data_IF_019204108814
#
_entry.id   IF_019204108814
#
_cell.length_a   1.000
_cell.length_b   1.000
_cell.length_c   1.000
_cell.angle_alpha   90.00
_cell.angle_beta   90.00
_cell.angle_gamma   90.00
#
_symmetry.space_group_name_H-M   'P 1'
#
loop_
_entity.id
_entity.type
_entity.pdbx_description
1 polymer ?
#
# COMPACT_ATOMS: atom_id res chain seq x y z
N UNK A 1 21.64 -19.72 50.15
CA UNK A 1 22.56 -19.63 48.83
C UNK A 1 22.14 -19.35 47.68
N UNK A 2 21.90 -18.64 46.55
CA UNK A 2 21.57 -18.95 45.56
C UNK A 2 22.29 -19.06 44.76
N UNK A 3 22.03 -20.41 43.69
CA UNK A 3 23.18 -21.18 42.78
C UNK A 3 23.92 -20.03 41.80
N UNK A 4 24.54 -19.47 41.73
CA UNK A 4 25.99 -18.51 40.50
C UNK A 4 24.98 -18.94 39.47
N UNK A 5 24.76 -19.95 38.75
CA UNK A 5 23.97 -20.17 37.46
C UNK A 5 22.72 -19.17 37.24
N UNK A 6 21.98 -19.37 38.16
CA UNK A 6 20.65 -18.78 38.45
C UNK A 6 20.42 -17.24 37.97
N UNK A 7 21.40 -17.08 39.11
CA UNK A 7 21.50 -15.26 39.35
C UNK A 7 22.64 -14.80 38.17
N UNK A 8 23.39 -15.62 37.27
CA UNK A 8 24.14 -14.91 35.81
C UNK A 8 22.97 -14.94 34.83
N UNK A 9 21.98 -16.22 34.97
CA UNK A 9 20.83 -16.06 33.36
C UNK A 9 19.71 -15.15 33.90
N UNK A 10 19.55 -15.23 34.84
CA UNK A 10 18.91 -13.77 35.10
C UNK A 10 19.00 -12.27 34.83
N UNK A 11 20.37 -11.88 35.08
CA UNK A 11 21.25 -11.04 34.76
C UNK A 11 21.30 -11.20 32.97
N UNK A 12 21.40 -11.91 32.11
CA UNK A 12 21.31 -12.26 31.00
C UNK A 12 20.41 -11.68 30.32
N UNK A 13 19.16 -12.01 31.13
CA UNK A 13 17.65 -12.13 30.43
C UNK A 13 17.53 -10.80 30.86
N UNK A 14 17.52 -9.77 31.98
CA UNK A 14 17.28 -8.87 32.12
C UNK A 14 17.80 -7.73 31.26
N UNK A 15 19.49 -8.18 31.05
CA UNK A 15 19.62 -7.39 30.16
C UNK A 15 19.64 -7.47 28.05
N UNK A 16 19.25 -8.64 27.85
CA UNK A 16 18.60 -8.94 26.68
C UNK A 16 17.24 -8.08 26.38
N UNK A 17 16.81 -8.39 27.69
CA UNK A 17 15.26 -7.42 27.64
C UNK A 17 15.33 -5.94 27.38
N UNK A 18 15.93 -5.41 28.48
CA UNK A 18 16.14 -3.52 28.13
C UNK A 18 16.87 -3.66 26.91
N UNK A 19 17.55 -4.14 26.59
CA UNK A 19 18.16 -4.15 24.99
C UNK A 19 17.50 -4.28 24.04
N UNK A 20 16.14 -4.83 23.93
CA UNK A 20 14.98 -5.20 23.16
C UNK A 20 14.67 -3.93 23.21
N UNK A 21 13.72 -3.63 24.84
CA UNK A 21 12.93 -2.20 24.58
C UNK A 21 13.80 -1.19 23.93
N UNK A 22 15.06 -1.14 24.03
CA UNK A 22 15.33 0.44 23.97
C UNK A 22 15.62 0.07 22.58
N UNK A 23 15.48 -0.87 21.65
CA UNK A 23 15.82 -1.16 19.88
C UNK A 23 17.25 -0.68 19.85
N UNK A 24 18.28 -1.47 20.35
CA UNK A 24 19.61 -1.15 20.59
C UNK A 24 20.13 -2.69 19.53
N UNK A 25 21.04 -2.21 18.91
CA UNK A 25 21.55 -3.32 17.48
C UNK A 25 22.57 -4.28 18.93
N UNK A 26 22.72 -5.40 18.85
CA UNK A 26 22.01 -6.66 17.96
C UNK A 26 20.87 -6.84 17.67
N UNK A 27 19.97 -6.61 18.78
CA UNK A 27 18.50 -7.33 18.92
C UNK A 27 17.31 -6.75 18.31
N UNK A 28 17.84 -5.60 17.50
CA UNK A 28 16.45 -5.03 16.47
C UNK A 28 17.36 -5.39 14.74
N UNK A 29 18.65 -5.81 14.55
CA UNK A 29 19.00 -6.42 13.23
C UNK A 29 18.15 -7.24 12.58
N UNK A 30 17.72 -8.41 12.95
CA UNK A 30 16.82 -9.72 12.84
C UNK A 30 15.40 -9.04 12.37
N UNK A 31 14.89 -7.96 13.08
CA UNK A 31 13.71 -7.51 13.41
C UNK A 31 13.72 -6.16 11.41
N UNK A 32 14.59 -6.14 11.25
CA UNK A 32 15.03 -4.42 10.26
C UNK A 32 15.48 -5.68 8.86
N UNK A 33 16.20 -6.73 9.20
CA UNK A 33 16.61 -7.92 8.43
C UNK A 33 14.89 -8.24 7.02
N UNK A 34 14.41 -8.42 8.67
CA UNK A 34 13.02 -9.34 7.93
C UNK A 34 12.00 -8.45 7.07
N UNK A 35 12.10 -6.96 7.68
CA UNK A 35 11.62 -5.69 7.11
C UNK A 35 11.81 -5.77 5.83
N UNK A 36 13.14 -5.54 5.56
CA UNK A 36 13.76 -5.49 4.16
C UNK A 36 13.64 -6.62 3.48
N UNK A 37 13.80 -8.08 3.90
CA UNK A 37 13.06 -9.03 2.90
C UNK A 37 11.93 -8.70 2.48
N UNK A 38 10.69 -8.45 3.45
CA UNK A 38 9.47 -7.97 3.20
C UNK A 38 9.00 -6.72 2.40
N UNK A 39 10.10 -5.97 1.99
CA UNK A 39 9.79 -4.57 1.70
C UNK A 39 10.90 -4.88 0.09
N UNK A 40 11.54 -5.31 0.35
CA UNK A 40 11.95 -5.75 -1.11
C UNK A 40 11.27 -5.91 -2.62
N UNK A 41 10.24 -6.64 -2.12
CA UNK A 41 9.05 -7.15 -3.15
C UNK A 41 8.52 -5.42 -3.88
N UNK A 42 8.32 -4.62 -2.70
CA UNK A 42 7.76 -3.47 -3.44
C UNK A 42 8.72 -2.26 -3.99
N UNK A 43 9.77 -2.55 -3.79
CA UNK A 43 10.74 -1.68 -4.68
C UNK A 43 10.93 -2.24 -6.17
N UNK A 44 10.59 -3.83 -6.56
CA UNK A 44 11.16 -4.21 -7.81
C UNK A 44 9.71 -3.95 -8.04
N UNK A 45 8.55 -4.33 -8.00
CA UNK A 45 7.23 -4.95 -8.66
C UNK A 45 5.98 -4.05 -8.31
N UNK A 46 6.78 -2.79 -7.51
CA UNK A 46 5.29 -2.19 -6.58
C UNK A 46 4.65 -2.99 -5.34
N UNK A 47 3.78 -2.05 -4.69
CA UNK A 47 2.74 -2.39 -4.06
C UNK A 47 1.70 -2.78 -4.78
N UNK A 48 0.89 -3.92 -4.84
CA UNK A 48 -0.61 -4.06 -5.27
C UNK A 48 -1.59 -3.12 -4.58
N UNK A 49 -2.89 -2.92 -5.62
CA UNK A 49 -3.64 -2.12 -4.48
C UNK A 49 -4.54 -2.74 -3.61
N UNK A 50 -4.37 -3.91 -3.39
CA UNK A 50 -5.38 -4.57 -1.69
C UNK A 50 -4.34 -6.10 -1.82
N UNK A 51 -4.69 -6.53 -1.17
CA UNK A 51 -4.00 -7.76 -0.60
C UNK A 51 -4.64 -9.33 -2.03
N UNK A 52 -3.59 -9.31 -2.17
CA UNK A 52 -3.86 -10.65 -3.25
C UNK A 52 -4.48 -10.41 -4.44
N UNK A 53 -4.22 -8.64 -4.91
CA UNK A 53 -5.29 -8.55 -6.18
C UNK A 53 -4.66 -9.47 -7.16
N UNK A 54 -3.95 -10.05 -7.14
CA UNK A 54 -3.75 -10.94 -7.95
C UNK A 54 -4.40 -11.62 -8.73
N UNK A 55 -5.73 -12.19 -7.75
CA UNK A 55 -6.51 -13.35 -7.97
C UNK A 55 -7.66 -12.17 -8.28
N UNK A 56 -8.00 -11.07 -8.07
CA UNK A 56 -8.96 -10.67 -8.72
C UNK A 56 -9.30 -10.63 -10.53
N UNK A 57 -11.09 -10.32 -10.35
CA UNK A 57 -11.20 -10.23 -11.60
C UNK A 57 -10.67 -8.92 -12.41
N UNK A 58 -10.30 -8.48 -14.13
CA UNK A 58 -10.15 -7.63 -15.37
C UNK A 58 -11.53 -6.73 -14.60
N UNK A 59 -12.54 -7.07 -14.17
CA UNK A 59 -13.95 -6.13 -13.89
C UNK A 59 -13.68 -5.91 -12.31
N UNK A 60 -13.22 -6.10 -11.89
CA UNK A 60 -13.01 -5.98 -10.30
C UNK A 60 -12.32 -5.06 -9.73
N UNK A 61 -10.71 -4.99 -10.53
CA UNK A 61 -9.87 -3.89 -10.92
C UNK A 61 -10.29 -2.45 -11.69
N UNK A 62 -10.80 -3.07 -12.54
CA UNK A 62 -11.64 -1.71 -13.48
C UNK A 62 -12.72 -0.53 -12.60
N UNK A 63 -13.51 -1.56 -12.09
CA UNK A 63 -14.32 -0.74 -11.19
C UNK A 63 -13.37 0.27 -9.48
N UNK A 64 -12.37 -0.55 -9.34
CA UNK A 64 -11.67 0.28 -8.37
C UNK A 64 -11.05 1.18 -8.86
N UNK A 65 -10.40 0.94 -10.18
CA UNK A 65 -9.99 1.96 -11.02
C UNK A 65 -10.79 3.31 -11.75
N UNK A 66 -12.25 2.92 -11.48
CA UNK A 66 -13.09 4.13 -12.30
C UNK A 66 -12.82 4.09 -13.85
N UNK A 67 -13.15 3.12 -14.11
CA UNK A 67 -12.55 2.37 -16.02
C UNK A 67 -13.92 1.34 -15.81
N UNK A 68 -14.43 1.94 -17.32
CA UNK A 68 -15.06 1.14 -17.75
C UNK A 68 -14.94 -0.15 -17.94
N UNK A 69 -15.76 -1.43 -17.73
CA UNK A 69 -14.84 -3.11 -18.06
C UNK A 69 -14.83 -2.87 -19.28
N UNK A 70 -15.60 -2.78 -20.02
CA UNK A 70 -15.17 -3.38 -21.56
C UNK A 70 -14.02 -1.59 -21.96
N UNK A 71 -13.79 -0.87 -21.55
CA UNK A 71 -12.57 0.47 -22.07
C UNK A 71 -11.69 -0.64 -21.69
N UNK A 72 -10.95 -1.34 -19.97
CA UNK A 72 -10.41 -2.05 -19.54
C UNK A 72 -9.78 -3.28 -20.32
N UNK A 73 -10.97 -4.25 -21.09
CA UNK A 73 -10.47 -5.25 -22.25
C UNK A 73 -10.14 -4.61 -23.50
N UNK A 74 -10.45 -3.61 -23.87
CA UNK A 74 -10.29 -3.30 -25.25
C UNK A 74 -9.08 -2.79 -25.00
N UNK A 75 -8.34 -1.87 -24.44
CA UNK A 75 -7.38 -1.52 -23.86
C UNK A 75 -6.25 -2.50 -23.31
N UNK A 76 -6.55 -3.36 -22.86
CA UNK A 76 -5.56 -4.66 -22.68
C UNK A 76 -5.64 -5.76 -24.19
N UNK A 77 -6.17 -5.72 -25.04
CA UNK A 77 -6.56 -6.15 -25.89
C UNK A 77 -5.16 -5.40 -27.16
N UNK A 78 -5.33 -4.15 -27.12
CA UNK A 78 -4.61 -3.46 -27.94
C UNK A 78 -3.24 -3.24 -27.28
N UNK A 79 -2.70 -4.13 -26.56
CA UNK A 79 -1.29 -4.37 -25.64
C UNK A 79 -1.01 -5.81 -26.83
N UNK A 80 -2.06 -6.46 -27.63
CA UNK A 80 -1.36 -7.70 -28.25
C UNK A 80 -0.88 -8.86 -27.52
N UNK A 81 -1.77 -8.90 -25.92
CA UNK A 81 -1.69 -10.15 -24.89
C UNK A 81 -2.83 -11.32 -25.45
N UNK A 82 -1.84 -12.23 -25.50
CA UNK A 82 -2.54 -13.72 -25.83
C UNK A 82 -3.81 -13.98 -24.98
N UNK A 83 -5.01 -14.78 -25.53
CA UNK A 83 -6.05 -14.65 -25.06
C UNK A 83 -7.23 -14.23 -24.93
N UNK A 84 -8.49 -14.79 -24.78
CA UNK A 84 -9.99 -14.14 -24.90
C UNK A 84 -9.81 -13.42 -23.50
N UNK A 85 -9.75 -12.04 -23.98
CA UNK A 85 -9.57 -11.48 -22.30
C UNK A 85 -10.68 -11.00 -22.10
N UNK A 86 -11.77 -11.26 -21.09
CA UNK A 86 -13.14 -10.81 -20.72
C UNK A 86 -13.15 -10.51 -19.58
N UNK A 87 -13.89 -9.42 -19.16
CA UNK A 87 -14.08 -8.69 -17.92
C UNK A 87 -13.74 -9.58 -16.61
N UNK A 88 -14.79 -11.29 -16.51
CA UNK A 88 -14.39 -12.30 -15.49
C UNK A 88 -13.07 -12.76 -15.69
N UNK A 89 -12.03 -12.71 -16.38
CA UNK A 89 -10.62 -12.98 -16.62
C UNK A 89 -9.94 -12.59 -15.24
N UNK A 90 -9.07 -13.70 -14.87
CA UNK A 90 -8.55 -13.16 -13.43
C UNK A 90 -7.26 -12.74 -14.02
N UNK A 91 -6.35 -12.02 -13.15
CA UNK A 91 -5.25 -10.92 -13.48
C UNK A 91 -4.08 -12.28 -13.34
N UNK A 92 -3.99 -13.06 -12.57
CA UNK A 92 -3.24 -13.84 -12.51
C UNK A 92 -2.82 -15.38 -13.77
N UNK A 93 -3.90 -15.47 -14.22
CA UNK A 93 -4.24 -16.40 -15.28
C UNK A 93 -3.51 -14.81 -17.01
N UNK A 94 -4.10 -14.53 -16.92
CA UNK A 94 -3.69 -13.26 -18.01
C UNK A 94 -1.98 -13.47 -17.63
N UNK A 95 -1.79 -13.01 -16.77
CA UNK A 95 -0.41 -12.83 -16.93
C UNK A 95 0.25 -13.82 -16.66
N UNK A 96 0.31 -15.23 -16.27
CA UNK A 96 0.84 -16.61 -16.73
C UNK A 96 0.62 -16.89 -18.35
N UNK A 97 -0.45 -16.62 -18.52
CA UNK A 97 -0.81 -16.96 -20.54
C UNK A 97 0.24 -15.93 -21.44
N UNK A 98 0.61 -14.24 -20.60
CA UNK A 98 1.51 -14.37 -21.59
C UNK A 98 3.13 -13.89 -20.77
N UNK A 99 3.20 -14.43 -19.81
CA UNK A 99 4.56 -14.38 -18.98
C UNK A 99 5.03 -12.70 -18.58
N UNK A 100 3.88 -12.12 -17.60
CA UNK A 100 3.90 -10.93 -17.47
C UNK A 100 3.82 -11.01 -16.03
N UNK A 101 4.22 -9.58 -15.06
CA UNK A 101 3.79 -10.00 -13.89
C UNK A 101 1.94 -9.06 -13.64
N UNK A 102 1.51 -9.88 -12.91
CA UNK A 102 0.04 -8.89 -13.01
C UNK A 102 0.08 -7.88 -12.57
N UNK A 103 0.81 -7.20 -11.38
CA UNK A 103 1.53 -5.78 -11.76
C UNK A 103 1.18 -5.18 -13.24
N UNK A 104 1.77 -5.40 -13.92
CA UNK A 104 1.91 -4.69 -15.12
C UNK A 104 0.41 -4.52 -16.09
N UNK A 105 -0.27 -5.27 -15.98
CA UNK A 105 -1.48 -5.65 -16.34
C UNK A 105 -2.61 -4.51 -15.44
N UNK A 106 -2.25 -4.77 -13.95
CA UNK A 106 -2.78 -3.40 -13.30
C UNK A 106 -2.23 -2.49 -14.10
N UNK A 107 -1.22 -1.70 -13.77
CA UNK A 107 -0.83 -0.37 -14.51
C UNK A 107 -1.46 -0.22 -15.96
N UNK A 108 -1.44 -0.92 -16.46
CA UNK A 108 -2.47 -0.60 -17.76
C UNK A 108 -3.36 0.14 -17.95
N UNK A 109 -4.16 -0.86 -17.07
CA UNK A 109 -5.42 -0.17 -16.72
C UNK A 109 -5.89 1.04 -16.18
N UNK A 110 -4.68 1.02 -14.93
CA UNK A 110 -4.15 2.42 -14.38
C UNK A 110 -4.65 3.45 -15.11
N UNK A 111 -3.37 3.44 -16.31
CA UNK A 111 -2.89 4.38 -17.07
C UNK A 111 -4.28 4.89 -17.58
N UNK A 112 -5.62 3.83 -17.93
CA UNK A 112 -6.71 4.69 -18.52
C UNK A 112 -7.81 5.20 -17.46
N UNK A 113 -7.38 4.85 -16.14
CA UNK A 113 -8.20 5.60 -15.26
C UNK A 113 -8.09 7.29 -14.96
N UNK A 114 -6.48 7.46 -14.84
CA UNK A 114 -5.86 8.69 -14.93
C UNK A 114 -6.10 9.47 -15.65
N UNK A 115 -6.95 9.49 -16.61
CA UNK A 115 -7.94 10.63 -17.15
C UNK A 115 -9.17 11.12 -17.07
N UNK A 116 -9.74 10.09 -15.98
CA UNK A 116 -10.78 10.57 -15.44
C UNK A 116 -10.84 10.97 -14.02
N UNK A 117 -9.46 11.37 -13.62
CA UNK A 117 -9.45 12.43 -12.32
C UNK A 117 -8.33 11.93 -11.20
N UNK A 118 -7.14 11.81 -11.05
CA UNK A 118 -6.40 11.12 -10.04
C UNK A 118 -6.76 10.77 -8.87
N UNK A 119 -7.46 11.49 -7.75
CA UNK A 119 -7.92 11.26 -6.51
C UNK A 119 -9.43 10.42 -6.88
N UNK A 120 -10.16 10.53 -7.80
CA UNK A 120 -11.13 9.34 -7.70
C UNK A 120 -10.87 8.16 -8.06
N UNK A 121 -9.38 7.92 -8.43
CA UNK A 121 -8.91 6.47 -8.63
C UNK A 121 -8.53 5.64 -7.38
N UNK A 122 -8.53 6.34 -6.28
CA UNK A 122 -8.17 5.97 -4.94
C UNK A 122 -9.38 4.90 -4.14
N UNK A 123 -8.68 4.13 -4.03
CA UNK A 123 -9.33 2.57 -3.26
C UNK A 123 -10.57 2.81 -2.65
N UNK A 124 -11.66 2.38 -2.48
CA UNK A 124 -13.11 2.35 -2.14
C UNK A 124 -12.44 2.56 -0.23
N UNK A 125 -11.67 1.27 0.22
CA UNK A 125 -11.82 0.77 1.73
C UNK A 125 -10.15 1.81 1.46
N UNK A 126 -9.78 2.04 2.74
CA UNK A 126 -8.68 2.43 3.45
C UNK A 126 -7.51 1.28 3.41
N UNK A 127 -6.80 1.43 2.26
CA UNK A 127 -5.46 0.21 2.75
C UNK A 127 -5.14 -0.27 4.09
N UNK A 128 -4.52 -1.57 4.12
CA UNK A 128 -4.08 -1.79 5.41
C UNK A 128 -3.07 -1.37 5.15
N UNK A 129 -2.39 -0.94 6.57
CA UNK A 129 -1.47 -0.37 6.98
C UNK A 129 -1.49 1.41 6.41
N UNK A 130 -2.31 1.95 6.00
CA UNK A 130 -2.29 3.11 5.32
C UNK A 130 -2.36 3.99 6.52
N UNK A 131 -2.60 3.67 8.34
CA UNK A 131 -2.58 4.42 9.27
C UNK A 131 -1.16 4.83 9.58
N UNK A 132 -0.09 3.85 9.38
CA UNK A 132 1.30 3.56 9.90
C UNK A 132 2.12 4.59 8.84
N UNK A 133 1.38 4.83 7.39
CA UNK A 133 1.80 5.45 6.47
C UNK A 133 2.50 6.72 6.31
N UNK A 134 3.19 7.53 6.14
CA UNK A 134 3.45 9.03 6.27
C UNK A 134 2.41 9.51 4.61
N UNK A 135 2.04 10.96 4.80
CA UNK A 135 1.12 11.52 3.44
C UNK A 135 2.20 11.55 2.16
N UNK A 136 3.50 11.64 2.02
CA UNK A 136 4.27 11.58 1.45
C UNK A 136 4.50 10.14 0.79
N UNK A 137 4.75 9.31 1.57
CA UNK A 137 4.90 8.01 1.04
C UNK A 137 3.59 7.29 0.21
N UNK A 138 2.58 7.70 0.78
CA UNK A 138 0.86 7.65 0.19
C UNK A 138 0.89 7.83 -0.92
N UNK A 139 1.41 9.72 -1.33
CA UNK A 139 1.28 10.61 -2.45
C UNK A 139 1.86 9.42 -3.44
N UNK A 140 3.36 9.12 -2.82
CA UNK A 140 3.98 8.48 -3.95
C UNK A 140 3.73 7.16 -4.58
N UNK A 141 3.31 5.93 -3.71
CA UNK A 141 2.82 5.12 -4.04
C UNK A 141 1.42 5.28 -5.28
N UNK A 142 0.37 6.61 -5.23
CA UNK A 142 -0.70 6.76 -5.78
C UNK A 142 -0.28 7.63 -6.77
N UNK A 143 0.99 8.01 -6.98
CA UNK A 143 1.21 9.19 -7.72
C UNK A 143 0.55 10.21 -7.99
N UNK A 144 0.32 10.74 -6.79
CA UNK A 144 -0.45 11.81 -6.89
C UNK A 144 0.14 13.45 -5.83
N UNK A 145 -0.04 14.17 -6.75
CA UNK A 145 0.80 15.83 -6.56
C UNK A 145 0.62 16.07 -5.27
N UNK A 146 1.31 16.47 -4.21
CA UNK A 146 1.50 16.58 -3.23
C UNK A 146 0.94 17.87 -3.04
N UNK A 147 0.98 18.45 -3.69
CA UNK A 147 -0.01 20.17 -3.65
C UNK A 147 -1.27 19.49 -3.87
N UNK A 148 -1.57 19.24 -4.58
CA UNK A 148 -3.32 18.95 -5.06
C UNK A 148 -4.23 18.44 -3.87
N UNK A 149 -2.83 17.13 -2.95
CA UNK A 149 -3.28 16.68 -1.81
C UNK A 149 -4.09 17.10 -0.34
N UNK A 150 -2.74 18.09 -0.30
CA UNK A 150 -2.85 18.83 0.68
C UNK A 150 -3.59 20.37 0.77
N UNK A 151 -3.75 20.92 -0.63
CA UNK A 151 -5.03 21.98 -0.86
C UNK A 151 -6.15 20.96 -0.82
N UNK A 152 -6.94 19.72 -1.22
CA UNK A 152 -7.58 19.04 -1.20
C UNK A 152 -8.20 19.05 0.69
N UNK A 153 -6.93 18.18 1.29
CA UNK A 153 -7.02 18.05 2.99
C UNK A 153 -7.68 19.58 3.71
N UNK A 154 -6.68 20.68 3.14
CA UNK A 154 -6.75 22.27 3.88
C UNK A 154 -8.93 22.38 3.08
N UNK A 155 -9.15 21.99 1.95
CA UNK A 155 -10.35 22.04 1.57
C UNK A 155 -11.40 21.55 2.17
N UNK A 156 -11.37 19.96 2.91
CA UNK A 156 -12.12 19.38 4.03
C UNK A 156 -11.75 20.10 5.21
N UNK A 157 -10.89 20.74 5.88
CA UNK A 157 -11.16 21.54 6.90
C UNK A 157 -10.26 20.27 7.82
N UNK A 158 -8.90 20.13 7.03
CA UNK A 158 -8.37 18.78 7.91
C UNK A 158 -6.42 19.12 7.66
N UNK A 159 -6.30 19.46 8.89
CA UNK A 159 -4.65 20.20 8.99
C UNK A 159 -4.08 18.53 8.51
N UNK A 160 -2.96 18.96 7.98
CA UNK A 160 -1.76 17.46 7.38
C UNK A 160 -0.60 18.38 6.77
N UNK A 161 0.47 17.31 7.70
CA UNK A 161 1.84 18.06 7.17
C UNK A 161 2.35 16.60 6.58
N UNK A 162 3.06 16.45 4.86
CA UNK A 162 3.64 15.80 4.43
C UNK A 162 4.35 14.71 5.16
N UNK A 163 5.05 14.63 6.43
CA UNK A 163 5.82 13.89 7.05
C UNK A 163 4.68 13.45 8.05
N UNK A 164 4.00 13.45 8.19
CA UNK A 164 2.54 12.93 9.24
C UNK A 164 1.83 11.63 8.79
N UNK A 165 1.77 10.90 9.96
CA UNK A 165 1.16 9.30 9.40
C UNK A 165 -0.48 9.75 9.26
N UNK A 166 -1.41 9.17 8.55
CA UNK A 166 -2.61 8.77 9.18
C UNK A 166 -3.62 9.31 9.62
N UNK A 167 -2.80 8.47 10.83
CA UNK A 167 -3.01 8.46 12.17
C UNK A 167 -2.93 9.07 12.82
N UNK A 168 -1.45 9.79 12.76
CA UNK A 168 -1.40 11.36 13.84
C UNK A 168 -2.56 12.44 12.89
N UNK A 169 -2.69 12.45 11.29
CA UNK A 169 -3.61 13.79 11.39
C UNK A 169 -4.51 13.38 11.36
N UNK A 170 -5.49 12.07 11.81
CA UNK A 170 -6.73 12.10 12.00
C UNK A 170 -6.83 12.69 13.41
N UNK A 171 -5.90 12.07 13.99
CA UNK A 171 -5.91 12.31 16.00
C UNK A 171 -5.81 13.89 15.98
N UNK A 172 -4.78 14.35 15.34
CA UNK A 172 -4.41 15.76 15.40
C UNK A 172 -6.05 17.02 14.97
N UNK A 173 -6.95 16.51 14.09
CA UNK A 173 -8.14 16.82 13.48
C UNK A 173 -9.49 16.02 14.07
N UNK A 174 -9.48 15.36 15.40
CA UNK A 174 -10.73 14.67 15.99
C UNK A 174 -11.18 13.47 15.07
N UNK A 175 -10.44 12.97 13.71
CA UNK A 175 -11.42 12.12 12.55
C UNK A 175 -10.54 10.92 13.20
N UNK A 176 -11.18 9.89 12.22
CA UNK A 176 -10.55 8.01 12.06
C UNK A 176 -9.81 8.46 11.03
N UNK A 177 -8.83 7.53 10.46
CA UNK A 177 -7.52 7.60 9.49
C UNK A 177 -9.08 7.26 8.09
N UNK A 178 -9.52 6.40 8.54
CA UNK A 178 -10.97 6.28 7.64
C UNK A 178 -11.34 7.72 7.01
N UNK A 179 -11.81 8.67 7.73
CA UNK A 179 -12.74 9.74 7.43
C UNK A 179 -11.52 11.04 6.86
N UNK A 180 -10.28 10.90 7.23
CA UNK A 180 -9.31 11.37 6.37
C UNK A 180 -9.25 11.06 5.43
N UNK A 181 -8.93 9.75 5.04
CA UNK A 181 -9.08 9.05 3.53
C UNK A 181 -10.20 9.51 2.81
N UNK A 182 -11.13 9.16 3.15
CA UNK A 182 -12.53 9.64 2.53
C UNK A 182 -12.61 11.09 2.12
N UNK A 183 -12.30 11.59 3.01
CA UNK A 183 -12.01 13.29 2.45
C UNK A 183 -11.65 13.73 1.13
N UNK A 184 -10.35 12.92 1.33
CA UNK A 184 -8.72 12.86 0.21
C UNK A 184 -9.92 12.50 -0.96
N UNK A 185 -10.64 11.53 -1.53
CA UNK A 185 -11.58 10.84 -2.48
C UNK A 185 -12.72 11.51 -2.35
N UNK A 186 -13.59 12.61 -1.82
CA UNK A 186 -14.63 13.09 -2.22
C UNK A 186 -14.26 13.85 -2.91
#
# INVERSE_FOLDING_TARGET
MMPIPVVTALGITIFIYIGTLSQLQPMEQLLVWNERIKTGHAVTYGDPPYGRAELSTVEKIANYVRVDAEEAVERLKAYNLSGEITGNSVLLEIARENNIAPQDIYLMIRKAGSEVGIFAMLPESLPEGTGKRSLRDFCRQYDLPLADTLDKLKTAGITANPDDNFRTIAEMNGKRAKDVYSALRR
#
